data_IF_805879043235
#
_entry.id   IF_805879043235
#
_cell.length_a   1.000
_cell.length_b   1.000
_cell.length_c   1.000
_cell.angle_alpha   90.00
_cell.angle_beta   90.00
_cell.angle_gamma   90.00
#
_symmetry.space_group_name_H-M   'P 1'
#
loop_
_entity.id
_entity.type
_entity.pdbx_description
1 polymer ?
#
# COMPACT_ATOMS: atom_id res chain seq x y z
N UNK A 1 71.97 -23.65 -15.05
CA UNK A 1 71.12 -22.91 -15.95
C UNK A 1 69.53 -22.99 -16.08
N UNK A 2 69.24 -22.25 -14.99
CA UNK A 2 68.38 -20.99 -15.21
C UNK A 2 66.69 -21.61 -15.19
N UNK A 3 65.79 -21.41 -14.40
CA UNK A 3 64.82 -20.76 -13.93
C UNK A 3 63.85 -21.17 -14.63
N UNK A 4 62.56 -21.95 -14.41
CA UNK A 4 61.60 -21.86 -13.40
C UNK A 4 61.24 -20.52 -13.37
N UNK A 5 59.46 -20.70 -13.89
CA UNK A 5 58.11 -19.83 -14.20
C UNK A 5 57.27 -20.40 -14.25
N UNK A 6 56.76 -20.94 -13.29
CA UNK A 6 55.45 -21.52 -12.94
C UNK A 6 54.89 -20.55 -11.90
N UNK A 7 54.64 -19.43 -12.55
CA UNK A 7 53.49 -18.29 -11.68
C UNK A 7 52.58 -19.11 -10.27
N UNK A 8 52.80 -18.69 -8.97
CA UNK A 8 52.89 -19.83 -7.79
C UNK A 8 51.92 -18.54 -7.00
N UNK A 9 50.62 -18.85 -6.71
CA UNK A 9 50.09 -18.51 -5.29
C UNK A 9 49.91 -17.14 -5.03
N UNK A 10 48.34 -16.73 -4.83
CA UNK A 10 47.88 -16.00 -4.21
C UNK A 10 46.58 -15.30 -4.19
N UNK A 11 45.12 -15.57 -3.69
CA UNK A 11 44.48 -16.07 -2.78
C UNK A 11 43.46 -16.17 -2.19
N UNK A 12 42.65 -16.87 -1.31
CA UNK A 12 41.56 -17.15 -0.98
C UNK A 12 40.18 -16.12 -1.24
N UNK A 13 39.17 -17.15 -0.93
CA UNK A 13 37.85 -16.75 -0.51
C UNK A 13 36.62 -16.72 -1.85
N UNK A 14 35.80 -16.90 -1.34
CA UNK A 14 34.67 -18.16 -1.01
C UNK A 14 33.64 -17.95 -1.44
N UNK A 15 32.93 -19.15 -1.19
CA UNK A 15 31.39 -19.42 -1.33
C UNK A 15 30.38 -18.65 -2.75
N UNK A 16 29.25 -19.41 -3.06
CA UNK A 16 28.58 -19.18 -3.22
C UNK A 16 27.83 -18.92 -4.32
N UNK A 17 27.09 -18.82 -5.16
CA UNK A 17 25.86 -17.06 -5.92
C UNK A 17 25.25 -17.38 -4.91
N UNK A 18 25.25 -16.24 -3.82
CA UNK A 18 24.27 -16.14 -2.88
C UNK A 18 23.29 -15.48 -3.68
N UNK A 19 22.39 -15.42 -4.75
CA UNK A 19 21.29 -14.70 -5.11
C UNK A 19 20.32 -14.43 -3.91
N UNK A 20 21.27 -13.84 -3.01
CA UNK A 20 20.40 -13.17 -2.01
C UNK A 20 19.71 -11.83 -2.75
N UNK A 21 19.01 -12.06 -3.52
CA UNK A 21 17.85 -10.68 -3.37
C UNK A 21 17.20 -10.89 -2.05
N UNK A 22 17.88 -9.59 -1.49
CA UNK A 22 17.35 -8.77 -0.38
C UNK A 22 16.31 -8.13 -0.82
N UNK A 23 15.02 -8.32 -0.39
CA UNK A 23 13.64 -7.55 -0.24
C UNK A 23 14.34 -6.10 0.22
N UNK A 24 14.44 -5.57 -0.72
CA UNK A 24 14.40 -4.06 -0.85
C UNK A 24 13.07 -3.32 -0.11
N UNK A 25 13.00 -4.04 1.24
CA UNK A 25 12.05 -3.43 1.83
C UNK A 25 12.76 -2.42 2.30
N UNK A 26 12.85 -0.83 1.69
CA UNK A 26 12.41 0.40 1.95
C UNK A 26 11.98 0.92 1.09
N UNK A 27 10.79 0.51 0.86
CA UNK A 27 9.72 2.03 -0.17
C UNK A 27 9.74 2.85 1.09
N UNK A 28 10.44 4.13 1.31
CA UNK A 28 10.49 5.18 1.86
C UNK A 28 9.21 5.57 2.53
N UNK A 29 9.56 5.26 3.81
CA UNK A 29 8.57 5.82 5.10
C UNK A 29 8.53 7.15 4.93
N UNK A 30 8.39 7.77 3.65
CA UNK A 30 7.95 9.43 3.42
C UNK A 30 7.20 10.22 4.82
N UNK A 31 7.91 10.70 5.89
CA UNK A 31 7.11 11.81 6.61
C UNK A 31 6.35 12.27 5.86
N UNK A 32 5.17 11.80 5.65
CA UNK A 32 3.65 13.04 5.23
C UNK A 32 3.50 13.57 6.35
N UNK A 33 3.64 14.73 5.94
CA UNK A 33 3.34 16.09 7.12
C UNK A 33 1.44 15.87 7.00
N UNK A 34 1.17 15.85 8.24
CA UNK A 34 0.14 15.57 8.38
C UNK A 34 -0.55 16.08 7.34
N UNK A 35 -1.23 15.48 6.54
CA UNK A 35 -2.67 16.39 5.74
C UNK A 35 -3.25 16.82 6.75
N UNK A 36 -3.55 18.13 6.17
CA UNK A 36 -4.27 19.03 6.87
C UNK A 36 -5.77 18.39 7.28
N UNK A 37 -6.15 18.45 8.70
CA UNK A 37 -7.10 17.58 8.93
C UNK A 37 -8.78 17.26 7.80
N UNK A 38 -8.44 16.71 6.70
CA UNK A 38 -9.20 16.42 5.51
C UNK A 38 -10.51 15.81 6.29
N UNK A 39 -11.50 16.47 6.46
CA UNK A 39 -12.71 16.10 7.32
C UNK A 39 -13.45 14.83 6.56
N UNK A 40 -13.14 13.99 7.06
CA UNK A 40 -13.86 12.75 6.28
C UNK A 40 -14.86 12.64 6.92
N UNK A 41 -15.89 11.58 6.41
CA UNK A 41 -16.97 11.12 6.29
C UNK A 41 -16.68 9.44 6.74
N UNK A 42 -17.76 8.79 7.55
CA UNK A 42 -17.03 7.44 7.63
C UNK A 42 -18.66 6.60 7.42
N UNK A 43 -18.32 5.57 6.84
CA UNK A 43 -20.03 5.07 6.92
C UNK A 43 -19.66 3.27 7.05
N UNK A 44 -20.78 3.20 7.87
CA UNK A 44 -20.65 1.40 8.08
C UNK A 44 -21.41 1.03 7.12
N UNK A 45 -20.53 -0.17 6.63
CA UNK A 45 -21.50 -1.11 5.71
C UNK A 45 -22.41 -2.13 6.67
N UNK A 46 -23.27 -2.27 6.55
CA UNK A 46 -24.20 -3.81 7.41
C UNK A 46 -23.73 -5.11 6.44
N UNK A 47 -23.91 -5.41 5.12
CA UNK A 47 -23.46 -6.07 4.40
C UNK A 47 -22.72 -7.26 4.48
N UNK A 48 -20.95 -6.04 4.09
CA UNK A 48 -20.12 -6.26 3.75
C UNK A 48 -19.17 -5.65 4.86
N UNK A 49 -18.21 -7.15 5.17
CA UNK A 49 -16.77 -6.16 6.26
C UNK A 49 -15.79 -5.71 5.50
N UNK A 50 -15.88 -6.28 4.03
CA UNK A 50 -14.86 -5.40 2.67
C UNK A 50 -15.37 -5.83 1.45
N UNK A 51 -15.39 -4.64 0.67
CA UNK A 51 -15.75 -4.17 -0.42
C UNK A 51 -15.26 -3.08 -1.31
N UNK A 52 -15.10 -3.48 -2.96
CA UNK A 52 -15.13 -2.04 -3.47
C UNK A 52 -16.16 -1.59 -3.90
N UNK A 53 -16.81 -0.41 -3.58
CA UNK A 53 -17.68 0.55 -3.83
C UNK A 53 -17.40 1.24 -5.40
N UNK A 54 -18.13 1.33 -6.78
CA UNK A 54 -17.64 1.48 -7.63
C UNK A 54 -18.98 3.14 -7.79
N UNK A 55 -18.41 4.21 -8.13
CA UNK A 55 -19.18 5.36 -7.76
C UNK A 55 -20.06 5.81 -9.29
N UNK A 56 -20.46 6.33 -9.51
CA UNK A 56 -21.17 6.99 -10.91
C UNK A 56 -20.43 7.71 -11.61
N UNK A 57 -19.08 8.26 -11.19
CA UNK A 57 -17.38 9.02 -11.28
C UNK A 57 -16.66 7.61 -12.12
N UNK A 58 -16.76 6.66 -12.30
CA UNK A 58 -15.78 5.63 -12.17
C UNK A 58 -14.92 5.55 -11.46
N UNK A 59 -15.01 6.11 -10.18
CA UNK A 59 -14.22 6.08 -8.97
C UNK A 59 -14.84 5.24 -8.07
N UNK A 60 -13.45 4.46 -7.78
CA UNK A 60 -13.49 3.88 -6.46
C UNK A 60 -13.37 3.88 -4.99
N UNK A 61 -14.46 3.61 -4.10
CA UNK A 61 -14.30 3.49 -2.94
C UNK A 61 -13.93 2.13 -2.02
N UNK A 62 -13.44 1.92 -1.38
CA UNK A 62 -13.21 0.73 -0.74
C UNK A 62 -13.46 1.00 0.73
N UNK A 63 -14.15 -0.06 1.19
CA UNK A 63 -14.90 -0.46 2.45
C UNK A 63 -14.03 -1.15 3.23
N UNK A 64 -13.17 -1.31 4.15
CA UNK A 64 -12.58 -1.75 4.79
C UNK A 64 -12.95 -2.17 6.39
N UNK A 65 -13.21 -3.45 6.83
CA UNK A 65 -13.54 -3.69 7.94
C UNK A 65 -14.94 -3.05 8.50
N UNK A 66 -15.63 -3.01 6.77
CA UNK A 66 -16.90 -2.91 7.22
C UNK A 66 -17.16 -0.84 7.50
N UNK A 67 -16.35 -0.22 7.18
CA UNK A 67 -15.83 0.86 6.89
C UNK A 67 -15.98 1.68 5.91
N UNK A 68 -16.37 2.47 5.61
CA UNK A 68 -15.95 3.31 4.24
C UNK A 68 -16.01 5.02 4.33
N UNK A 69 -14.98 5.02 3.81
CA UNK A 69 -14.42 6.81 4.23
C UNK A 69 -14.44 7.28 3.06
N UNK A 70 -15.37 8.94 2.90
CA UNK A 70 -15.20 9.91 2.07
C UNK A 70 -15.31 10.99 2.37
N UNK A 71 -14.51 11.84 1.67
CA UNK A 71 -13.95 13.18 1.85
C UNK A 71 -15.27 13.66 1.73
N UNK A 72 -15.73 14.66 3.15
CA UNK A 72 -16.66 15.64 3.39
C UNK A 72 -16.96 16.41 2.31
N UNK A 73 -15.54 16.82 1.41
CA UNK A 73 -16.01 17.73 0.19
C UNK A 73 -16.73 16.92 -1.08
N UNK A 74 -16.52 15.61 -1.09
CA UNK A 74 -16.76 14.62 -1.80
C UNK A 74 -18.22 14.04 -2.13
N UNK A 75 -18.66 15.05 -2.79
CA UNK A 75 -20.46 15.07 -2.76
C UNK A 75 -20.99 14.19 -3.70
N UNK A 76 -20.55 13.60 -4.20
CA UNK A 76 -20.24 12.41 -5.25
C UNK A 76 -20.73 10.72 -4.19
N UNK A 77 -19.45 10.81 -3.80
CA UNK A 77 -19.56 9.76 -2.88
C UNK A 77 -20.49 9.85 -1.54
N UNK A 78 -20.84 10.70 -1.07
CA UNK A 78 -21.42 11.20 0.12
C UNK A 78 -22.97 11.02 -0.10
N UNK A 79 -23.67 11.42 -1.36
CA UNK A 79 -24.54 11.07 -2.51
C UNK A 79 -24.86 9.46 -2.20
N UNK A 80 -23.80 9.02 -3.21
CA UNK A 80 -23.60 7.14 -3.56
C UNK A 80 -23.94 6.80 -1.58
N UNK A 81 -23.08 7.00 -1.00
CA UNK A 81 -23.50 6.25 0.24
C UNK A 81 -24.69 6.64 1.12
N UNK A 82 -25.29 7.69 1.10
CA UNK A 82 -26.77 8.03 1.11
C UNK A 82 -27.90 7.53 0.71
N UNK A 83 -27.50 7.27 -0.82
CA UNK A 83 -28.47 6.68 -1.47
C UNK A 83 -28.65 5.06 -0.97
N UNK A 84 -27.67 4.53 -0.27
CA UNK A 84 -27.71 2.95 -0.42
C UNK A 84 -28.08 2.84 1.51
N UNK A 85 -29.20 2.33 1.67
CA UNK A 85 -29.93 1.98 3.02
C UNK A 85 -29.29 0.85 3.71
N UNK A 86 -27.56 0.24 3.15
CA UNK A 86 -27.27 -0.50 3.88
C UNK A 86 -25.67 0.00 4.50
N UNK A 87 -25.71 1.22 3.84
CA UNK A 87 -24.63 1.98 4.37
C UNK A 87 -24.70 3.45 5.99
N UNK A 88 -24.74 3.05 6.92
CA UNK A 88 -25.02 3.62 8.03
C UNK A 88 -23.76 4.95 7.94
N UNK A 89 -24.23 6.23 8.13
CA UNK A 89 -23.50 7.16 8.71
C UNK A 89 -22.77 6.89 10.14
N UNK A 90 -21.36 6.64 10.13
CA UNK A 90 -20.82 6.93 11.21
C UNK A 90 -20.72 8.10 11.91
N UNK A 91 -21.57 8.73 12.93
CA UNK A 91 -21.14 10.06 13.60
C UNK A 91 -19.61 10.02 14.11
#
# INVERSE_FOLDING_TARGET
MATVKIDKTSGDQLAAPTSQVTPSAISAADPVSPPAPAVVRMYRDTLFTSRTLILPDDRTLAVAKGIATAQADDTVALEYLRAHSDLEPLE
#
